data_IF_273371535430
#
_entry.id   IF_273371535430
#
_cell.length_a   1.000
_cell.length_b   1.000
_cell.length_c   1.000
_cell.angle_alpha   90.00
_cell.angle_beta   90.00
_cell.angle_gamma   90.00
#
_symmetry.space_group_name_H-M   'P 1'
#
loop_
_entity.id
_entity.type
_entity.pdbx_description
1 polymer ?
#
# COMPACT_ATOMS: atom_id res chain seq x y z
N UNK A 1 22.32 9.84 7.56
CA UNK A 1 21.57 8.89 7.83
C UNK A 1 19.51 9.08 6.91
N UNK A 2 19.50 10.33 7.20
CA UNK A 2 18.13 10.09 5.98
C UNK A 2 18.44 9.91 4.71
N UNK A 3 19.50 10.56 3.77
CA UNK A 3 19.66 9.93 2.70
C UNK A 3 19.45 8.58 2.23
N UNK A 4 20.20 7.71 3.26
CA UNK A 4 20.70 5.96 2.83
C UNK A 4 18.94 5.66 3.51
N UNK A 5 18.12 6.21 4.39
CA UNK A 5 16.71 5.76 4.72
C UNK A 5 16.01 5.72 3.38
N UNK A 6 15.96 6.85 2.95
CA UNK A 6 15.21 7.24 1.53
C UNK A 6 16.01 6.25 0.35
N UNK A 7 17.55 5.81 0.29
CA UNK A 7 17.54 5.04 -0.43
C UNK A 7 17.16 3.46 -0.47
N UNK A 8 16.91 2.92 0.62
CA UNK A 8 15.89 2.02 1.20
C UNK A 8 14.61 2.22 0.83
N UNK A 9 13.77 3.33 1.19
CA UNK A 9 12.48 3.69 0.87
C UNK A 9 12.41 3.21 -0.78
N UNK A 10 13.56 4.10 -1.50
CA UNK A 10 13.34 3.66 -3.16
C UNK A 10 13.10 2.20 -3.86
N UNK A 11 13.32 1.48 -3.13
CA UNK A 11 13.14 -0.01 -3.06
C UNK A 11 12.05 -0.70 -3.32
N UNK A 12 12.09 -1.59 -4.81
CA UNK A 12 10.59 -1.61 -4.98
C UNK A 12 9.89 -2.58 -4.19
N UNK A 13 10.50 -3.43 -3.46
CA UNK A 13 9.74 -3.83 -2.13
C UNK A 13 8.96 -2.83 -0.64
N UNK A 14 9.42 -1.79 -0.70
CA UNK A 14 9.26 -0.51 0.21
C UNK A 14 8.48 -0.01 -0.32
N UNK A 15 8.80 1.34 -1.51
CA UNK A 15 8.56 2.77 -2.10
C UNK A 15 7.14 2.49 -2.99
N UNK A 16 6.82 0.97 -3.98
CA UNK A 16 6.12 1.28 -4.69
C UNK A 16 4.68 1.10 -4.46
N UNK A 17 4.09 0.27 -3.46
CA UNK A 17 3.35 0.10 -3.17
C UNK A 17 1.71 1.02 -3.73
N UNK A 18 1.79 2.26 -3.19
CA UNK A 18 1.44 3.17 -4.37
C UNK A 18 0.51 3.10 -5.42
N UNK A 19 1.67 3.07 -5.92
CA UNK A 19 1.97 3.46 -7.55
C UNK A 19 0.78 2.34 -8.17
N UNK A 20 1.47 1.03 -7.41
CA UNK A 20 1.00 -0.11 -7.65
C UNK A 20 -0.60 -0.57 -7.58
N UNK A 21 -1.30 -0.01 -6.45
CA UNK A 21 -2.30 0.43 -6.23
C UNK A 21 -3.13 0.95 -7.32
N UNK A 22 -2.52 2.14 -7.66
CA UNK A 22 -3.22 3.41 -8.94
C UNK A 22 -3.23 2.48 -9.95
N UNK A 23 -1.95 1.90 -10.19
CA UNK A 23 -1.88 1.34 -11.69
C UNK A 23 -3.17 0.33 -11.68
N UNK A 24 -3.26 -0.77 -10.32
CA UNK A 24 -4.66 -1.10 -10.76
C UNK A 24 -5.79 -0.78 -11.09
N UNK A 25 -6.03 0.36 -10.25
CA UNK A 25 -7.25 0.91 -10.45
C UNK A 25 -7.83 1.63 -11.41
N UNK A 26 -6.41 2.13 -13.05
CA UNK A 26 -6.53 2.67 -13.68
C UNK A 26 -6.70 1.21 -14.91
N UNK A 27 -6.12 0.09 -14.22
CA UNK A 27 -6.25 -1.09 -15.03
C UNK A 27 -7.99 -0.96 -15.24
N UNK A 28 -8.14 -1.66 -14.05
CA UNK A 28 -9.81 -1.62 -13.96
C UNK A 28 -10.77 -0.90 -14.74
N UNK A 29 -10.29 0.55 -14.52
CA UNK A 29 -10.98 1.78 -15.54
C UNK A 29 -10.79 1.43 -17.43
N UNK A 30 -9.63 0.84 -17.17
CA UNK A 30 -9.21 0.92 -18.65
C UNK A 30 -9.81 -0.50 -19.64
N UNK A 31 -10.12 -1.69 -18.65
CA UNK A 31 -10.47 -2.48 -18.63
C UNK A 31 -12.27 -2.45 -19.24
N UNK A 32 -12.95 -1.84 -17.97
CA UNK A 32 -14.33 -1.47 -18.12
C UNK A 32 -14.35 -0.52 -18.98
N UNK A 33 -13.95 0.30 -19.23
CA UNK A 33 -14.05 2.16 -19.98
C UNK A 33 -14.94 2.47 -18.61
N UNK A 34 -15.39 1.98 -17.61
CA UNK A 34 -16.49 2.75 -17.20
C UNK A 34 -15.88 2.81 -15.28
N UNK A 35 -17.02 2.96 -14.31
CA UNK A 35 -16.75 2.36 -13.13
C UNK A 35 -17.85 1.07 -13.26
N UNK A 36 -17.38 -0.17 -13.34
CA UNK A 36 -17.54 -1.54 -12.92
C UNK A 36 -19.21 -1.42 -12.20
N UNK A 37 -19.88 -2.69 -11.96
CA UNK A 37 -20.84 -2.76 -11.09
C UNK A 37 -19.81 -3.93 -10.10
N UNK A 38 -20.71 -3.81 -9.08
CA UNK A 38 -20.20 -4.81 -7.81
C UNK A 38 -19.98 -5.95 -8.13
N UNK A 39 -21.23 -6.92 -9.62
CA UNK A 39 -21.18 -7.94 -9.63
C UNK A 39 -20.02 -8.04 -10.72
N UNK A 40 -19.70 -7.23 -11.67
CA UNK A 40 -18.30 -7.40 -12.69
C UNK A 40 -16.94 -7.55 -12.05
N UNK A 41 -16.91 -6.13 -10.66
CA UNK A 41 -15.54 -6.19 -10.13
C UNK A 41 -15.45 -7.68 -9.20
N UNK A 42 -16.25 -8.06 -8.78
CA UNK A 42 -16.17 -9.16 -8.12
C UNK A 42 -16.15 -10.42 -8.68
N UNK A 43 -16.49 -10.45 -10.46
CA UNK A 43 -16.33 -11.61 -11.27
C UNK A 43 -14.55 -11.53 -11.60
N UNK A 44 -14.19 -10.14 -12.01
CA UNK A 44 -13.06 -9.32 -12.19
C UNK A 44 -11.96 -10.21 -10.97
N UNK A 45 -12.22 -9.65 -9.80
CA UNK A 45 -10.97 -10.87 -8.58
C UNK A 45 -11.09 -11.57 -8.19
N UNK A 46 -12.46 -12.24 -8.86
CA UNK A 46 -12.40 -13.91 -8.88
C UNK A 46 -11.07 -14.19 -10.01
N UNK A 47 -11.60 -13.90 -11.11
CA UNK A 47 -10.51 -14.29 -12.42
C UNK A 47 -8.72 -13.72 -11.80
N UNK A 48 -8.64 -12.93 -11.15
CA UNK A 48 -7.37 -12.38 -11.41
C UNK A 48 -6.68 -13.04 -10.30
N UNK A 49 -7.82 -13.47 -8.89
CA UNK A 49 -7.07 -14.39 -8.00
C UNK A 49 -6.96 -15.82 -8.52
N UNK A 50 -7.87 -16.16 -9.39
CA UNK A 50 -7.60 -17.70 -9.84
C UNK A 50 -6.49 -17.68 -10.77
N UNK A 51 -5.99 -16.78 -11.49
CA UNK A 51 -5.02 -16.60 -12.46
C UNK A 51 -3.76 -16.49 -11.03
N UNK A 52 -3.61 -16.99 -10.08
CA UNK A 52 -2.44 -16.40 -9.31
C UNK A 52 -2.00 -15.33 -8.79
N UNK A 53 -2.65 -14.28 -9.04
CA UNK A 53 -2.46 -12.33 -8.80
C UNK A 53 -3.00 -12.68 -7.77
N UNK A 54 -2.32 -11.26 -7.17
CA UNK A 54 -2.66 -10.51 -6.09
C UNK A 54 -3.60 -9.39 -6.26
N UNK A 55 -4.30 -9.30 -5.22
CA UNK A 55 -5.25 -7.43 -4.97
C UNK A 55 -4.49 -6.46 -4.76
N UNK A 56 -3.66 -6.04 -5.01
CA UNK A 56 -2.80 -4.84 -4.81
C UNK A 56 -3.16 -3.91 -3.79
N UNK A 57 -2.77 -3.78 -2.62
CA UNK A 57 -3.30 -3.15 -1.42
C UNK A 57 -3.98 -3.59 -0.78
N UNK A 58 -4.45 -4.77 -0.87
CA UNK A 58 -5.41 -5.67 0.23
C UNK A 58 -4.27 -7.18 0.53
N UNK A 59 -4.76 -7.86 1.93
CA UNK A 59 -4.14 -9.00 2.11
C UNK A 59 -2.83 -8.75 2.86
N UNK A 60 -3.38 -8.01 3.57
CA UNK A 60 -2.39 -7.89 4.70
C UNK A 60 -1.95 -8.97 5.86
N UNK A 61 -0.74 -9.04 6.32
CA UNK A 61 -0.57 -10.00 7.14
C UNK A 61 -0.87 -9.90 8.58
N UNK A 62 -0.74 -8.70 8.97
CA UNK A 62 -1.19 -8.05 10.42
C UNK A 62 -2.86 -7.58 10.64
N UNK A 63 -2.95 -6.46 9.69
CA UNK A 63 -4.10 -5.63 9.83
C UNK A 63 -5.35 -6.22 10.17
N UNK A 64 -5.96 -6.26 10.92
CA UNK A 64 -7.29 -7.08 11.56
C UNK A 64 -8.72 -6.51 11.17
N UNK A 65 -8.38 -5.15 11.15
CA UNK A 65 -9.71 -4.21 10.60
C UNK A 65 -8.53 -3.45 9.52
N UNK A 66 -10.14 -2.92 8.84
CA UNK A 66 -9.08 -1.28 7.83
C UNK A 66 -7.60 -0.95 8.54
N UNK A 67 -6.94 -0.29 7.86
CA UNK A 67 -6.19 1.03 8.22
C UNK A 67 -6.83 2.00 8.49
N UNK A 68 -6.62 2.54 9.75
CA UNK A 68 -7.29 3.95 10.29
C UNK A 68 -6.63 4.89 9.09
N UNK A 69 -5.34 4.94 8.64
CA UNK A 69 -4.77 5.94 7.12
C UNK A 69 -5.26 5.90 6.09
N UNK A 70 -6.48 4.40 5.77
CA UNK A 70 -7.11 4.11 4.58
C UNK A 70 -8.18 4.61 4.63
N UNK A 71 -9.10 4.96 5.87
CA UNK A 71 -10.10 5.66 6.54
C UNK A 71 -9.99 6.96 6.08
N UNK A 72 -9.00 7.67 6.90
CA UNK A 72 -8.89 9.18 6.67
C UNK A 72 -8.89 9.62 5.03
N UNK A 73 -8.54 8.54 4.18
CA UNK A 73 -8.12 9.10 2.72
C UNK A 73 -9.28 9.02 2.14
N UNK A 74 -10.34 7.92 2.34
CA UNK A 74 -11.52 7.54 2.11
C UNK A 74 -12.54 8.63 2.43
N UNK A 75 -12.48 8.86 3.57
CA UNK A 75 -13.11 10.25 4.23
C UNK A 75 -13.25 11.52 3.30
N UNK A 76 -11.67 11.80 3.34
CA UNK A 76 -11.10 13.00 2.21
C UNK A 76 -11.67 13.11 1.37
N UNK A 77 -11.62 11.52 0.22
CA UNK A 77 -12.17 11.66 -1.19
C UNK A 77 -13.68 11.76 -1.03
N UNK A 78 -14.42 11.33 -0.06
CA UNK A 78 -15.83 11.00 -0.27
C UNK A 78 -16.08 12.92 0.31
N UNK A 79 -15.70 13.32 1.31
CA UNK A 79 -16.11 14.89 1.54
C UNK A 79 -15.43 15.86 0.33
N UNK A 80 -14.34 15.97 -0.42
CA UNK A 80 -13.69 16.56 -1.66
C UNK A 80 -14.03 16.22 -3.07
N UNK A 81 -13.51 15.05 -3.21
CA UNK A 81 -13.84 14.38 -4.35
C UNK A 81 -15.20 14.14 -5.18
N UNK A 82 -15.31 14.56 -6.50
CA UNK A 82 -16.47 14.51 -7.10
C UNK A 82 -16.34 14.51 -8.64
N UNK A 83 -17.69 13.22 -8.90
CA UNK A 83 -17.63 13.01 -10.14
C UNK A 83 -15.85 11.93 -10.85
N UNK A 84 -15.60 11.59 -10.34
CA UNK A 84 -14.38 10.57 -10.31
C UNK A 84 -14.61 9.30 -10.39
N UNK A 85 -14.29 8.59 -11.70
CA UNK A 85 -14.60 7.84 -11.86
C UNK A 85 -12.98 6.83 -10.90
N UNK A 86 -11.88 7.06 -11.12
CA UNK A 86 -11.08 6.33 -10.54
C UNK A 86 -10.97 6.39 -8.78
N UNK A 87 -11.20 7.33 -8.37
CA UNK A 87 -11.50 7.42 -6.72
C UNK A 87 -12.93 6.69 -6.23
N UNK A 88 -13.97 6.47 -7.31
CA UNK A 88 -15.24 5.66 -8.13
C UNK A 88 -14.99 4.21 -7.47
N UNK A 89 -13.87 3.55 -8.34
CA UNK A 89 -13.62 2.51 -8.40
C UNK A 89 -12.67 1.89 -7.30
N UNK A 90 -12.18 2.97 -6.63
CA UNK A 90 -11.54 2.21 -5.58
C UNK A 90 -12.52 2.33 -3.93
N UNK A 91 -13.57 3.03 -4.07
CA UNK A 91 -14.86 3.25 -3.27
C UNK A 91 -15.60 1.55 -3.38
N UNK A 92 -15.39 1.05 -4.68
CA UNK A 92 -16.36 -0.57 -5.44
C UNK A 92 -15.14 -1.48 -5.06
N UNK A 93 -14.14 -1.24 -5.52
CA UNK A 93 -13.01 -2.22 -4.56
C UNK A 93 -12.99 -2.34 -3.13
N UNK A 94 -13.22 -1.17 -2.20
CA UNK A 94 -13.00 -1.56 -0.75
C UNK A 94 -14.24 -2.26 -0.23
N UNK A 95 -15.48 -2.52 -1.25
CA UNK A 95 -16.70 -3.02 -1.07
C UNK A 95 -16.37 -4.48 -1.14
N UNK A 96 -15.86 -4.81 -2.36
CA UNK A 96 -15.79 -5.86 -3.13
C UNK A 96 -14.98 -7.27 -2.59
N UNK A 97 -13.75 -6.19 -2.68
CA UNK A 97 -12.46 -7.31 -2.17
C UNK A 97 -12.66 -8.03 -0.95
N UNK A 98 -12.65 -7.10 0.26
CA UNK A 98 -12.90 -8.12 1.78
C UNK A 98 -13.59 -9.17 1.30
N UNK A 99 -14.87 -9.29 1.25
CA UNK A 99 -15.65 -10.35 1.13
C UNK A 99 -15.22 -11.74 0.11
N UNK A 100 -14.84 -11.34 -1.01
CA UNK A 100 -13.60 -12.21 -2.06
C UNK A 100 -12.59 -12.92 -1.51
N UNK A 101 -11.77 -11.95 -0.63
CA UNK A 101 -10.43 -12.41 0.23
C UNK A 101 -10.75 -13.53 0.99
N UNK A 102 -12.08 -12.87 2.01
CA UNK A 102 -12.88 -14.25 2.87
C UNK A 102 -13.16 -15.29 2.31
N UNK A 103 -13.67 -15.24 0.95
CA UNK A 103 -14.42 -16.28 0.46
C UNK A 103 -13.18 -17.25 0.11
N UNK A 104 -12.56 -17.06 -0.36
CA UNK A 104 -11.31 -17.29 -1.12
C UNK A 104 -10.41 -18.17 0.16
N UNK A 105 -10.63 -17.67 1.31
CA UNK A 105 -9.83 -18.41 2.90
C UNK A 105 -8.33 -18.47 2.69
N UNK A 106 -7.64 -17.70 1.39
CA UNK A 106 -6.44 -17.62 1.68
C UNK A 106 -5.55 -16.61 2.55
N UNK A 107 -6.31 -15.61 2.05
CA UNK A 107 -5.82 -13.92 2.71
C UNK A 107 -6.26 -14.36 4.21
N UNK A 108 -5.02 -14.01 5.26
CA UNK A 108 -5.20 -14.17 6.44
C UNK A 108 -6.22 -12.88 7.04
N UNK A 109 -6.25 -11.79 6.77
CA UNK A 109 -6.91 -10.51 6.93
C UNK A 109 -7.04 -9.56 5.52
N UNK A 110 -7.79 -9.64 5.33
CA UNK A 110 -8.80 -9.08 3.84
C UNK A 110 -9.15 -7.66 3.82
N UNK A 111 -8.12 -6.79 4.39
CA UNK A 111 -8.16 -5.59 4.75
C UNK A 111 -7.17 -4.61 3.97
N UNK A 112 -7.50 -3.79 3.35
CA UNK A 112 -7.01 -2.35 2.84
C UNK A 112 -6.02 -1.82 3.53
N UNK A 113 -4.41 -1.33 2.83
CA UNK A 113 -3.80 -0.68 3.53
C UNK A 113 -3.72 0.90 3.18
N UNK A 114 -3.17 2.12 3.65
CA UNK A 114 -3.28 3.14 2.67
C UNK A 114 -3.00 3.82 1.64
N UNK A 115 -2.54 2.11 1.07
CA UNK A 115 -1.73 2.45 -0.43
C UNK A 115 -2.98 2.47 -1.32
N UNK A 116 -3.51 1.76 -0.86
CA UNK A 116 -5.10 1.48 -1.61
C UNK A 116 -5.15 2.59 -2.03
N UNK A 117 -5.86 3.67 -1.14
CA UNK A 117 -6.56 4.95 -1.66
C UNK A 117 -5.62 6.18 -2.62
N UNK A 118 -4.63 6.71 -1.54
CA UNK A 118 -4.12 7.29 -1.69
C UNK A 118 -3.74 8.07 -2.77
N UNK A 119 -3.44 7.48 -3.82
CA UNK A 119 -3.13 7.39 -5.34
C UNK A 119 -4.13 8.08 -6.17
N UNK A 120 -5.27 7.61 -5.43
CA UNK A 120 -6.66 7.76 -6.64
C UNK A 120 -7.09 9.51 -6.24
N UNK A 121 -6.61 9.88 -4.82
CA UNK A 121 -6.15 11.11 -3.94
C UNK A 121 -5.25 12.55 -5.13
N UNK A 122 -4.37 11.53 -5.20
CA UNK A 122 -2.94 12.30 -5.74
C UNK A 122 -3.44 12.45 -7.61
N UNK A 123 -3.79 12.03 -7.96
CA UNK A 123 -4.21 11.37 -9.65
C UNK A 123 -5.20 12.63 -9.95
N UNK A 124 -6.28 12.44 -8.45
CA UNK A 124 -7.11 13.30 -8.92
C UNK A 124 -6.92 14.79 -9.01
N UNK A 125 -6.23 15.35 -8.52
CA UNK A 125 -5.91 17.18 -8.09
C UNK A 125 -4.88 16.87 -9.11
N UNK A 126 -3.97 16.37 -10.17
CA UNK A 126 -3.57 16.68 -11.01
C UNK A 126 -1.69 15.79 -10.82
N UNK A 127 -1.56 15.32 -10.08
CA UNK A 127 -0.26 14.67 -9.48
C UNK A 127 -0.48 12.89 -9.81
N UNK A 128 0.14 13.29 -11.84
CA UNK A 128 -0.09 11.84 -12.45
C UNK A 128 1.19 11.25 -12.62
N UNK A 129 2.25 12.23 -12.29
CA UNK A 129 3.57 11.57 -12.19
C UNK A 129 3.88 10.26 -11.26
N UNK A 130 3.75 9.02 -11.33
CA UNK A 130 3.51 8.09 -10.71
C UNK A 130 5.22 7.89 -9.92
N UNK A 131 6.47 8.12 -11.08
CA UNK A 131 7.18 7.92 -10.40
C UNK A 131 8.05 8.93 -9.39
N UNK A 132 7.04 9.88 -9.17
CA UNK A 132 6.97 11.03 -8.03
C UNK A 132 6.17 10.78 -6.69
N UNK A 133 5.56 9.99 -6.65
CA UNK A 133 4.97 9.62 -5.84
C UNK A 133 6.12 8.91 -4.65
N UNK A 134 6.52 8.22 -4.52
CA UNK A 134 7.38 8.01 -3.91
C UNK A 134 8.34 9.07 -2.91
N UNK A 135 8.62 10.06 -3.51
CA UNK A 135 8.92 11.29 -3.19
C UNK A 135 8.49 12.22 -2.31
N UNK A 136 7.00 12.26 -2.87
CA UNK A 136 6.16 12.80 -1.55
C UNK A 136 5.93 11.81 -0.14
N UNK A 137 6.53 10.32 -0.21
CA UNK A 137 6.18 9.32 0.79
C UNK A 137 7.61 9.77 1.53
N UNK A 138 8.60 10.24 0.84
CA UNK A 138 10.12 10.54 1.47
C UNK A 138 10.09 11.54 2.33
N UNK A 139 9.46 12.64 1.90
CA UNK A 139 9.11 14.10 2.69
C UNK A 139 8.54 13.39 3.99
N UNK A 140 7.17 13.40 3.72
CA UNK A 140 6.34 12.38 5.23
C UNK A 140 7.13 11.80 6.14
N UNK A 141 7.93 10.85 5.49
CA UNK A 141 8.78 9.86 6.63
C UNK A 141 9.57 10.51 6.92
N UNK A 142 10.58 11.51 6.60
CA UNK A 142 11.81 12.05 6.81
C UNK A 142 11.20 13.34 8.28
N UNK A 143 9.76 13.28 8.70
CA UNK A 143 9.49 13.82 9.81
C UNK A 143 9.94 13.21 11.13
N UNK A 144 9.26 11.47 11.11
CA UNK A 144 9.46 10.33 11.94
C UNK A 144 10.78 9.86 12.19
N UNK A 145 11.98 9.86 11.03
CA UNK A 145 12.96 9.05 10.83
C UNK A 145 13.87 10.64 11.67
N UNK A 146 13.34 11.91 12.00
CA UNK A 146 14.37 13.08 12.09
C UNK A 146 13.75 13.16 13.70
N UNK A 147 12.73 12.67 14.18
CA UNK A 147 12.08 13.11 15.38
C UNK A 147 12.87 11.68 16.42
N UNK A 148 12.79 10.88 15.73
CA UNK A 148 13.31 9.40 16.29
C UNK A 148 15.11 9.66 16.49
N UNK A 149 15.47 10.01 15.46
CA UNK A 149 17.53 10.53 15.68
C UNK A 149 17.16 11.26 16.79
N UNK A 150 16.73 12.46 16.88
CA UNK A 150 17.04 13.47 17.73
C UNK A 150 16.82 12.85 19.41
N UNK A 151 15.46 12.25 19.50
CA UNK A 151 15.61 10.99 20.98
C UNK A 151 16.62 9.79 20.60
N UNK A 152 17.28 8.96 20.06
CA UNK A 152 18.28 8.68 20.06
C UNK A 152 19.47 9.08 20.24
N UNK A 153 19.40 10.13 20.24
CA UNK A 153 21.01 10.84 20.88
C UNK A 153 20.84 11.38 21.93
N UNK A 154 19.96 12.19 22.55
CA UNK A 154 18.97 12.62 23.79
C UNK A 154 19.71 11.43 24.95
N UNK A 155 19.16 10.03 24.44
CA UNK A 155 18.80 9.02 25.01
C UNK A 155 20.59 8.05 25.88
N UNK A 156 21.10 8.72 24.26
CA UNK A 156 22.76 7.85 23.99
C UNK A 156 22.91 6.69 23.66
N UNK A 157 21.67 6.11 22.89
CA UNK A 157 21.65 5.01 22.20
C UNK A 157 22.79 4.69 21.49
N UNK A 158 23.34 3.43 22.13
CA UNK A 158 25.21 3.06 21.18
C UNK A 158 24.55 2.24 19.79
N UNK A 159 25.50 2.72 19.09
CA UNK A 159 26.35 1.76 18.03
C UNK A 159 25.08 0.52 17.68
N UNK A 160 24.58 0.00 16.80
CA UNK A 160 23.82 -1.62 16.69
C UNK A 160 24.94 -1.85 15.83
N UNK A 161 25.27 -3.07 16.23
CA UNK A 161 25.98 -4.10 15.82
C UNK A 161 25.67 -5.36 16.06
N UNK A 162 24.55 -6.12 15.28
CA UNK A 162 24.06 -7.74 15.09
C UNK A 162 25.77 -8.35 14.61
N UNK A 163 25.67 -9.35 14.89
CA UNK A 163 26.51 -10.44 14.97
C UNK A 163 26.12 -11.05 13.80
N UNK A 164 26.65 -11.28 12.71
CA UNK A 164 26.22 -12.30 11.38
C UNK A 164 27.04 -13.56 11.66
N UNK A 165 26.09 -14.99 11.01
CA UNK A 165 26.65 -15.98 11.43
C UNK A 165 26.74 -16.70 9.96
N UNK A 166 27.17 -17.94 9.40
CA UNK A 166 27.31 -18.60 7.88
C UNK A 166 26.12 -19.71 8.13
N UNK A 167 26.10 -19.93 6.99
CA UNK A 167 24.66 -21.68 6.96
C UNK A 167 25.87 -22.52 7.63
N UNK A 168 27.51 -22.67 7.23
CA UNK A 168 27.64 -23.71 8.11
C UNK A 168 27.86 -23.56 9.34
N UNK A 169 28.35 -22.68 10.36
CA UNK A 169 28.42 -21.94 11.15
C UNK A 169 27.07 -22.19 12.27
N UNK A 170 25.46 -22.10 11.26
CA UNK A 170 24.21 -22.98 11.87
C UNK A 170 24.37 -24.27 11.81
N UNK A 171 24.76 -24.89 10.99
CA UNK A 171 24.72 -26.30 10.68
C UNK A 171 25.49 -27.32 11.56
N UNK A 172 26.40 -26.83 12.32
CA UNK A 172 27.71 -27.07 13.05
C UNK A 172 27.14 -26.42 14.37
N UNK A 173 26.10 -25.63 15.00
CA UNK A 173 25.69 -24.76 16.37
C UNK A 173 24.05 -25.41 16.52
N UNK A 174 23.39 -25.31 15.45
CA UNK A 174 22.13 -26.06 15.85
C UNK A 174 21.46 -26.89 15.71
#
# INVERSE_FOLDING_TARGET
SVAAGLNGLAGPLHGLANQECLKFVLDVKDHFKTVPSDEDLKDFCWDRLNNGRVIPGYGHAVLRCPDPRFSAFMDFGENYIRNDDIFSIVQSLFKVVPPVLLEQGKAKNPWPNVDAASGSLLYYYGLKEFNYYTVLFSISRSMGIIAQMVINRAMGIPITRPKSVTTEWIKNNT
#
